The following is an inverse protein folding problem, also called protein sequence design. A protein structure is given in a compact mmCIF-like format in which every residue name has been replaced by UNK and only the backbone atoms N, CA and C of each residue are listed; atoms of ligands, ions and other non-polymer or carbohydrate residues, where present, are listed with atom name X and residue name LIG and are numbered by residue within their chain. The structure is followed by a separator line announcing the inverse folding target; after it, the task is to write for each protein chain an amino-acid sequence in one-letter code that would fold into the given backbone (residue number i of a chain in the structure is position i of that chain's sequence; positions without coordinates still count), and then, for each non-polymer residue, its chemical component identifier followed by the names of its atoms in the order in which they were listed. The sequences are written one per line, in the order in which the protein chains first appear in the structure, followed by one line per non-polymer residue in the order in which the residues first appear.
data_IF_038114061531
#
_entry.id   IF_038114061531
#
_cell.length_a   1.000
_cell.length_b   1.000
_cell.length_c   1.000
_cell.angle_alpha   90.00
_cell.angle_beta   90.00
_cell.angle_gamma   90.00
#
_symmetry.space_group_name_H-M   'P 1'
#
loop_
_entity.id
_entity.type
_entity.pdbx_description
1 polymer ?
#
# COMPACT_ATOMS: atom_id res chain seq x y z
N UNK A 1 -4.06 -25.89 -4.12
CA UNK A 1 -5.33 -25.76 -4.30
C UNK A 1 -5.45 -24.36 -4.24
N UNK A 2 -6.35 -23.90 -5.39
CA UNK A 2 -6.19 -22.45 -5.64
C UNK A 2 -7.79 -21.94 -4.99
N UNK A 3 -7.93 -20.69 -4.66
CA UNK A 3 -9.05 -20.23 -4.18
C UNK A 3 -9.47 -19.83 -5.87
N UNK A 4 -11.28 -19.77 -5.63
CA UNK A 4 -12.31 -19.27 -6.54
C UNK A 4 -13.21 -18.60 -5.89
N UNK A 5 -13.48 -17.84 -6.56
CA UNK A 5 -15.16 -17.23 -6.23
C UNK A 5 -15.14 -16.37 -7.59
N UNK A 6 -16.91 -16.62 -8.20
CA UNK A 6 -16.68 -15.72 -8.99
C UNK A 6 -18.14 -14.55 -8.25
N UNK A 7 -18.08 -13.45 -8.50
CA UNK A 7 -18.85 -12.18 -7.91
C UNK A 7 -19.61 -11.43 -9.15
N UNK A 8 -21.13 -11.77 -9.18
CA UNK A 8 -21.98 -11.05 -9.95
C UNK A 8 -22.64 -9.55 -9.59
N UNK A 9 -22.04 -8.39 -9.99
CA UNK A 9 -23.17 -7.16 -9.37
C UNK A 9 -24.62 -7.22 -10.42
N UNK A 10 -25.66 -7.18 -9.99
CA UNK A 10 -26.62 -7.11 -9.99
C UNK A 10 -27.35 -5.40 -10.27
N UNK A 11 -26.80 -4.78 -11.24
CA UNK A 11 -26.89 -3.17 -11.77
C UNK A 11 -28.39 -2.57 -11.35
N UNK A 12 -29.70 -3.72 -11.72
CA UNK A 12 -31.06 -2.99 -11.05
C UNK A 12 -30.92 -3.27 -9.69
N UNK A 13 -30.52 -3.83 -8.66
CA UNK A 13 -30.85 -4.10 -7.38
C UNK A 13 -29.42 -3.41 -6.64
N UNK A 14 -28.75 -3.28 -7.16
CA UNK A 14 -27.57 -3.06 -6.31
C UNK A 14 -26.68 -4.15 -5.48
N UNK A 15 -27.45 -5.27 -5.81
CA UNK A 15 -26.65 -6.40 -4.51
C UNK A 15 -25.63 -7.44 -5.19
N UNK A 16 -24.71 -7.85 -5.08
CA UNK A 16 -23.57 -8.41 -5.18
C UNK A 16 -24.00 -10.06 -4.96
N UNK A 17 -24.03 -10.70 -5.53
CA UNK A 17 -24.31 -12.46 -6.15
C UNK A 17 -22.62 -12.97 -5.69
N UNK A 18 -22.76 -13.57 -4.45
CA UNK A 18 -21.01 -14.54 -4.77
C UNK A 18 -21.53 -16.05 -5.02
N UNK A 19 -20.58 -16.95 -6.12
CA UNK A 19 -20.50 -17.76 -5.82
C UNK A 19 -20.04 -19.09 -4.88
N UNK A 20 -19.56 -18.26 -3.70
CA UNK A 20 -19.62 -19.01 -1.85
C UNK A 20 -20.16 -17.97 -1.49
N UNK A 21 -20.48 -18.67 0.31
CA UNK A 21 -21.01 -18.38 1.19
C UNK A 21 -20.24 -17.17 1.20
N UNK A 22 -20.28 -15.77 1.36
CA UNK A 22 -19.46 -14.71 1.72
C UNK A 22 -20.10 -14.18 2.75
N UNK A 23 -19.39 -14.05 3.76
CA UNK A 23 -20.18 -13.51 4.97
C UNK A 23 -19.48 -12.08 5.31
N UNK A 24 -19.61 -10.68 5.56
CA UNK A 24 -19.48 -9.34 5.59
C UNK A 24 -18.39 -9.86 7.64
N UNK A 25 -18.73 -10.61 8.21
CA UNK A 25 -18.09 -10.67 9.20
C UNK A 25 -16.49 -11.72 9.30
N UNK A 26 -16.36 -12.40 8.48
CA UNK A 26 -14.67 -12.47 8.17
C UNK A 26 -13.92 -11.79 7.77
N UNK A 27 -12.58 -12.02 8.52
CA UNK A 27 -11.58 -10.67 8.28
C UNK A 27 -10.93 -10.71 6.97
N UNK A 28 -11.63 -11.93 5.83
CA UNK A 28 -10.64 -12.07 4.21
C UNK A 28 -11.77 -12.29 3.78
N UNK A 29 -12.05 -11.65 2.50
CA UNK A 29 -12.78 -12.23 1.01
C UNK A 29 -11.76 -13.45 0.82
N UNK A 30 -10.79 -13.26 0.42
CA UNK A 30 -10.30 -14.41 -0.40
C UNK A 30 -9.81 -15.99 0.40
N UNK A 31 -10.60 -15.60 2.29
CA UNK A 31 -10.97 -17.01 2.69
C UNK A 31 -11.87 -17.59 2.60
N UNK A 32 -12.77 -16.76 1.90
CA UNK A 32 -13.69 -17.30 2.16
C UNK A 32 -14.60 -17.85 0.37
N UNK A 33 -13.12 -18.14 -0.74
CA UNK A 33 -13.10 -19.03 -1.80
C UNK A 33 -13.52 -20.46 -1.66
N UNK A 34 -13.95 -20.94 -2.77
CA UNK A 34 -14.33 -22.20 -2.91
C UNK A 34 -12.98 -22.74 -3.92
N UNK A 35 -12.30 -23.92 -3.33
CA UNK A 35 -11.60 -24.80 -3.84
C UNK A 35 -11.64 -25.50 -5.34
N UNK A 36 -10.70 -24.13 -5.92
CA UNK A 36 -10.37 -25.26 -7.25
C UNK A 36 -9.88 -26.11 -7.37
N UNK A 37 -10.31 -27.57 -7.53
CA UNK A 37 -9.47 -28.99 -8.11
C UNK A 37 -8.96 -29.07 -9.03
N UNK A 38 -8.19 -30.47 -9.15
CA UNK A 38 -7.76 -30.71 -10.49
C UNK A 38 -6.94 -30.31 -11.75
N UNK A 39 -6.66 -28.86 -10.66
CA UNK A 39 -4.92 -28.20 -11.61
C UNK A 39 -3.67 -29.32 -10.97
N UNK A 40 -3.14 -30.11 -12.47
CA UNK A 40 -2.43 -30.82 -12.21
C UNK A 40 -1.13 -30.67 -12.98
N UNK A 41 -0.11 -30.55 -12.69
CA UNK A 41 1.18 -30.66 -13.60
C UNK A 41 1.92 -29.09 -13.24
N UNK A 42 1.06 -28.71 -12.59
CA UNK A 42 1.34 -26.94 -12.20
C UNK A 42 2.79 -26.89 -11.34
N UNK A 43 3.66 -26.57 -12.33
CA UNK A 43 5.29 -26.20 -11.34
C UNK A 43 5.19 -24.96 -10.58
N UNK A 44 5.40 -24.31 -9.33
CA UNK A 44 5.67 -23.84 -8.75
C UNK A 44 7.06 -23.16 -9.11
N UNK A 45 7.32 -22.32 -9.99
CA UNK A 45 9.17 -22.07 -10.01
C UNK A 45 8.90 -20.72 -9.64
N UNK A 46 10.46 -20.25 -9.23
CA UNK A 46 11.13 -18.58 -8.86
C UNK A 46 10.21 -17.92 -9.99
N UNK A 47 10.42 -16.85 -10.71
CA UNK A 47 9.80 -16.29 -11.38
C UNK A 47 11.01 -14.75 -10.85
N UNK A 48 11.66 -14.76 -12.02
CA UNK A 48 12.32 -13.66 -11.73
C UNK A 48 12.02 -12.45 -12.92
N UNK A 49 11.65 -11.31 -12.65
CA UNK A 49 11.33 -10.09 -13.77
C UNK A 49 12.63 -9.16 -13.81
N UNK A 50 12.96 -8.22 -14.62
CA UNK A 50 13.80 -7.44 -14.67
C UNK A 50 13.54 -6.14 -15.86
N UNK A 51 12.71 -5.23 -15.01
CA UNK A 51 12.51 -4.01 -16.92
C UNK A 51 13.00 -2.92 -16.54
N UNK A 52 14.31 -2.66 -17.37
CA UNK A 52 14.88 -1.80 -17.47
C UNK A 52 14.15 -0.64 -18.17
N UNK A 53 14.18 0.86 -18.24
CA UNK A 53 13.33 1.87 -18.84
C UNK A 53 14.23 2.81 -19.36
N UNK A 54 13.90 3.48 -20.10
CA UNK A 54 14.89 4.72 -20.51
C UNK A 54 13.75 6.07 -20.82
N UNK A 55 13.51 7.16 -20.27
CA UNK A 55 12.47 8.24 -20.59
C UNK A 55 13.09 9.35 -21.06
N UNK A 56 12.39 10.39 -21.76
CA UNK A 56 13.03 11.37 -21.86
C UNK A 56 11.96 12.81 -21.69
N UNK A 57 11.32 13.39 -20.75
CA UNK A 57 10.67 14.61 -21.00
C UNK A 57 10.83 15.68 -20.95
N UNK A 58 9.99 16.43 -21.56
CA UNK A 58 9.99 18.13 -21.58
C UNK A 58 9.19 18.73 -21.27
N UNK A 59 9.63 19.80 -20.24
CA UNK A 59 8.99 20.59 -19.58
C UNK A 59 8.29 22.12 -20.95
N UNK A 60 7.66 22.77 -20.26
CA UNK A 60 7.74 24.06 -21.04
C UNK A 60 6.42 25.10 -20.66
N UNK A 61 6.72 25.94 -20.57
CA UNK A 61 6.05 27.61 -20.18
C UNK A 61 5.69 28.86 -21.22
N UNK A 62 4.49 28.83 -21.19
CA UNK A 62 4.09 30.16 -21.59
C UNK A 62 4.40 31.25 -20.92
N UNK A 63 5.59 32.21 -21.66
CA UNK A 63 6.20 33.45 -21.49
C UNK A 63 4.91 34.60 -21.77
N UNK A 64 5.43 35.45 -20.50
CA UNK A 64 4.04 37.26 -20.84
C UNK A 64 3.59 37.49 -21.46
N UNK A 65 4.41 37.36 -22.83
CA UNK A 65 4.28 37.35 -24.51
C UNK A 65 3.16 36.63 -25.08
N UNK A 66 3.44 35.56 -24.72
CA UNK A 66 1.80 34.06 -24.85
C UNK A 66 3.01 33.24 -25.90
N UNK A 67 4.78 33.28 -25.76
CA UNK A 67 5.38 32.06 -26.93
C UNK A 67 5.30 31.21 -26.04
N UNK A 68 5.47 29.94 -26.48
CA UNK A 68 5.67 28.53 -25.56
C UNK A 68 7.16 28.62 -25.60
N UNK A 69 7.85 28.45 -24.22
CA UNK A 69 9.02 28.42 -24.00
C UNK A 69 9.28 26.69 -23.76
N UNK A 70 10.40 25.80 -24.48
CA UNK A 70 10.17 24.80 -24.07
C UNK A 70 11.96 24.40 -23.69
N UNK A 71 11.76 23.56 -22.53
CA UNK A 71 13.13 23.55 -21.22
C UNK A 71 13.65 22.30 -22.48
N UNK A 72 15.31 21.92 -22.23
CA UNK A 72 16.03 21.17 -22.91
C UNK A 72 15.15 19.69 -22.43
N UNK A 73 15.54 18.49 -23.22
CA UNK A 73 14.79 17.25 -22.45
C UNK A 73 15.75 16.90 -21.49
N UNK A 74 14.79 16.53 -20.63
CA UNK A 74 15.85 15.70 -19.30
C UNK A 74 15.62 14.12 -19.48
N UNK A 75 16.65 13.05 -20.06
CA UNK A 75 16.67 11.93 -19.75
C UNK A 75 16.47 11.61 -18.45
N UNK A 76 15.91 10.52 -18.12
CA UNK A 76 15.84 9.32 -17.08
C UNK A 76 15.81 8.21 -17.75
N UNK A 77 16.63 7.11 -16.60
CA UNK A 77 16.86 5.63 -16.43
C UNK A 77 16.61 5.43 -15.19
N UNK A 78 15.56 4.25 -15.18
CA UNK A 78 15.23 3.38 -13.71
C UNK A 78 15.84 1.85 -14.20
N UNK A 79 15.06 0.91 -13.41
CA UNK A 79 14.97 -0.15 -13.19
C UNK A 79 13.79 -0.98 -12.22
N UNK A 80 12.71 -1.77 -12.12
CA UNK A 80 11.89 -2.41 -11.86
C UNK A 80 12.87 -3.81 -11.75
N UNK A 81 12.85 -4.40 -10.95
CA UNK A 81 12.88 -5.73 -10.25
C UNK A 81 12.21 -6.35 -9.42
N UNK A 82 12.13 -7.59 -9.98
CA UNK A 82 10.75 -8.64 -8.97
C UNK A 82 11.48 -9.89 -8.82
N UNK A 83 11.72 -10.39 -7.97
CA UNK A 83 11.66 -11.86 -7.58
C UNK A 83 10.57 -12.75 -6.84
N UNK A 84 9.96 -13.37 -7.21
CA UNK A 84 8.70 -14.04 -6.63
C UNK A 84 9.14 -15.41 -6.49
N UNK A 85 8.31 -16.41 -5.12
CA UNK A 85 8.70 -17.77 -4.88
C UNK A 85 7.18 -17.99 -4.64
N UNK A 86 6.61 -18.95 -4.14
CA UNK A 86 5.21 -19.32 -4.12
C UNK A 86 4.49 -18.40 -2.70
N UNK A 87 5.68 -18.28 -1.89
CA UNK A 87 4.98 -17.59 -0.85
C UNK A 87 5.21 -16.44 -0.18
N UNK A 88 6.37 -15.77 -1.08
CA UNK A 88 6.69 -14.51 -1.24
C UNK A 88 7.24 -13.54 -2.09
N UNK A 89 6.97 -12.47 -2.45
CA UNK A 89 7.44 -11.56 -3.45
C UNK A 89 8.70 -10.91 -2.52
N UNK A 90 9.13 -10.32 -3.87
CA UNK A 90 10.49 -9.12 -3.62
C UNK A 90 10.26 -8.11 -4.76
N UNK A 91 9.99 -7.38 -4.51
CA UNK A 91 10.46 -6.21 -5.40
C UNK A 91 11.43 -5.13 -4.86
N UNK A 92 11.77 -4.43 -6.29
CA UNK A 92 12.53 -3.36 -6.01
C UNK A 92 12.81 -2.55 -7.25
N UNK A 93 13.02 -1.32 -7.19
CA UNK A 93 13.30 -0.36 -7.99
C UNK A 93 13.89 0.56 -7.72
N UNK A 94 14.70 1.14 -8.60
CA UNK A 94 15.65 2.58 -8.36
C UNK A 94 14.89 3.01 -9.75
N UNK A 95 14.56 4.47 -9.12
CA UNK A 95 14.33 5.90 -10.31
C UNK A 95 13.27 5.37 -10.83
N UNK A 96 12.05 5.32 -10.19
CA UNK A 96 10.58 4.39 -11.20
C UNK A 96 10.05 5.73 -12.20
N UNK A 97 9.72 5.15 -12.77
CA UNK A 97 9.16 6.24 -13.73
C UNK A 97 7.17 6.13 -13.81
N UNK A 98 6.78 7.21 -13.17
CA UNK A 98 5.35 6.67 -12.90
C UNK A 98 4.41 7.78 -14.20
N UNK A 99 5.28 8.25 -15.32
CA UNK A 99 4.51 8.83 -16.31
C UNK A 99 3.27 8.40 -16.81
N UNK A 100 3.45 7.05 -17.38
CA UNK A 100 2.42 6.27 -17.43
C UNK A 100 0.97 6.11 -16.27
N UNK A 101 1.36 6.67 -15.27
CA UNK A 101 0.49 6.23 -14.20
C UNK A 101 -0.62 7.77 -14.81
N UNK A 102 -2.19 7.68 -14.81
CA UNK A 102 -3.06 8.24 -15.12
C UNK A 102 -2.88 9.83 -13.45
N UNK A 103 -2.83 10.19 -14.20
CA UNK A 103 -2.89 12.19 -13.50
C UNK A 103 -4.21 11.85 -12.51
N UNK A 104 -4.41 12.13 -10.83
CA UNK A 104 -5.32 12.51 -10.08
C UNK A 104 -6.49 13.24 -11.09
N UNK A 105 -7.43 12.90 -10.87
CA UNK A 105 -8.08 14.51 -11.19
C UNK A 105 -8.53 15.43 -10.63
N UNK A 106 -8.28 16.54 -11.37
CA UNK A 106 -8.12 17.46 -10.16
C UNK A 106 -9.40 18.10 -9.68
N UNK A 107 -9.01 17.81 -8.31
CA UNK A 107 -10.28 17.75 -7.02
C UNK A 107 -10.34 19.43 -6.64
N UNK A 108 -11.64 20.14 -6.86
CA UNK A 108 -11.63 22.07 -6.49
C UNK A 108 -11.37 21.16 -4.44
N UNK A 109 -10.57 21.74 -4.08
CA UNK A 109 -10.39 21.20 -2.27
C UNK A 109 -10.83 22.66 -2.03
N UNK A 110 -11.89 23.21 -1.97
CA UNK A 110 -13.18 24.44 -1.00
C UNK A 110 -13.24 24.19 0.17
N UNK A 111 -12.79 24.11 1.60
CA UNK A 111 -13.05 23.99 2.43
C UNK A 111 -12.78 22.44 3.32
N UNK A 112 -12.24 21.88 2.64
CA UNK A 112 -12.25 20.55 3.12
C UNK A 112 -11.85 20.68 4.81
N UNK A 113 -12.69 19.71 5.49
CA UNK A 113 -12.10 19.49 7.16
C UNK A 113 -10.93 18.54 7.40
N UNK A 114 -11.01 17.52 6.60
CA UNK A 114 -9.97 16.18 6.35
C UNK A 114 -8.96 16.56 4.94
N UNK A 115 -7.98 15.83 5.24
CA UNK A 115 -6.97 15.75 3.81
C UNK A 115 -7.54 14.61 3.43
N UNK A 116 -7.68 14.77 1.69
CA UNK A 116 -8.07 14.10 1.28
C UNK A 116 -7.15 12.91 0.24
N UNK A 117 -7.95 11.87 0.31
CA UNK A 117 -7.47 10.57 0.37
C UNK A 117 -7.41 10.39 -1.13
N UNK A 118 -6.62 10.08 -1.94
CA UNK A 118 -6.20 9.50 -3.14
C UNK A 118 -5.79 7.86 -3.38
N UNK A 119 -5.90 7.29 -3.90
CA UNK A 119 -6.19 6.17 -4.30
C UNK A 119 -4.77 5.84 -4.60
N UNK A 120 -3.92 4.64 -4.63
CA UNK A 120 -2.82 4.59 -4.91
C UNK A 120 -3.03 3.62 -6.55
N UNK A 121 -2.03 4.52 -7.60
CA UNK A 121 -1.81 3.89 -8.74
C UNK A 121 -0.68 3.50 -9.41
N UNK A 122 0.20 3.69 -8.24
CA UNK A 122 1.79 3.81 -8.65
C UNK A 122 1.69 2.07 -9.19
N UNK A 123 1.98 1.50 -9.64
CA UNK A 123 2.57 0.02 -10.16
C UNK A 123 3.30 -0.91 -8.52
N UNK A 124 4.49 -0.25 -8.41
CA UNK A 124 5.40 -0.58 -7.44
C UNK A 124 4.36 -0.59 -5.98
N UNK A 125 3.66 0.63 -5.46
CA UNK A 125 3.25 0.78 -4.39
C UNK A 125 1.88 -0.18 -4.47
N UNK A 126 1.67 0.05 -5.68
CA UNK A 126 -0.12 -0.60 -5.93
C UNK A 126 0.06 -2.76 -5.35
N UNK A 127 0.97 -3.33 -5.54
CA UNK A 127 1.70 -4.38 -6.12
C UNK A 127 1.44 -4.77 -4.41
N UNK A 128 0.56 -5.73 -3.91
CA UNK A 128 0.67 -6.16 -2.29
C UNK A 128 0.23 -5.31 -1.07
N UNK A 129 -0.70 -4.28 -1.62
CA UNK A 129 -0.82 -2.82 -0.78
C UNK A 129 -2.08 -3.94 0.23
N UNK A 130 -2.72 -4.45 -0.30
CA UNK A 130 -3.50 -5.32 0.66
C UNK A 130 -3.35 -5.80 1.88
N UNK A 131 -1.67 -6.40 1.95
CA UNK A 131 -1.11 -6.77 2.86
C UNK A 131 -0.73 -5.48 4.05
N UNK A 132 -0.77 -4.43 3.51
CA UNK A 132 -0.53 -2.97 4.64
C UNK A 132 -1.59 -2.68 5.36
N UNK A 133 -2.68 -3.30 4.89
CA UNK A 133 -4.08 -2.56 5.53
C UNK A 133 -4.33 -2.60 6.84
N UNK A 134 -4.70 -1.86 7.34
CA UNK A 134 -4.95 -1.88 8.73
C UNK A 134 -6.56 -1.44 9.09
N UNK A 135 -7.42 -0.99 10.05
CA UNK A 135 -8.64 -1.10 10.65
C UNK A 135 -8.58 0.32 10.44
N UNK A 136 -7.75 1.04 10.74
CA UNK A 136 -7.69 2.82 10.52
C UNK A 136 -7.17 3.42 8.73
N UNK A 137 -6.61 2.99 8.39
CA UNK A 137 -5.75 3.04 7.28
C UNK A 137 -4.95 3.81 7.66
N UNK A 138 -3.77 3.29 8.55
CA UNK A 138 -2.41 3.86 8.56
C UNK A 138 -1.45 4.31 7.94
N UNK A 139 -1.61 3.75 7.16
CA UNK A 139 -0.26 2.77 5.50
C UNK A 139 -1.02 4.25 4.79
N UNK A 140 -0.61 5.08 4.47
CA UNK A 140 -0.55 5.73 3.02
C UNK A 140 0.59 6.22 2.27
N UNK A 141 1.37 5.19 1.16
CA UNK A 141 1.74 5.48 0.25
C UNK A 141 2.41 6.74 -0.66
N UNK A 142 1.55 7.15 -0.74
CA UNK A 142 1.19 8.53 -1.82
C UNK A 142 1.99 10.18 -0.65
N UNK A 143 2.28 9.15 0.30
CA UNK A 143 3.18 10.63 1.22
C UNK A 143 4.71 10.56 0.41
N UNK A 144 5.26 9.24 0.11
CA UNK A 144 6.36 8.82 -0.95
C UNK A 144 6.11 9.64 -1.99
N UNK A 145 6.40 10.68 -2.51
CA UNK A 145 5.91 11.63 -4.02
C UNK A 145 7.29 11.36 -4.72
N UNK A 146 8.28 11.42 -4.76
CA UNK A 146 9.35 11.29 -5.80
C UNK A 146 10.33 10.58 -5.67
N UNK A 147 9.88 8.87 -5.20
CA UNK A 147 11.21 8.10 -4.85
C UNK A 147 11.81 8.06 -5.81
N UNK A 148 13.32 7.70 -5.49
CA UNK A 148 15.06 7.74 -5.64
C UNK A 148 14.66 6.28 -6.34
N UNK A 149 14.13 5.43 -4.84
CA UNK A 149 14.07 4.06 -5.05
C UNK A 149 13.36 3.56 -3.64
N UNK A 150 13.00 2.42 -3.98
CA UNK A 150 12.37 1.19 -2.84
C UNK A 150 12.67 -0.24 -3.12
N UNK A 151 12.47 -0.54 -1.65
CA UNK A 151 12.14 -2.20 -1.54
C UNK A 151 11.18 -2.48 -0.89
N UNK A 152 10.19 -3.63 -1.60
CA UNK A 152 9.40 -3.79 -0.65
C UNK A 152 9.06 -5.27 -0.95
N UNK A 153 8.96 -6.49 0.23
CA UNK A 153 8.68 -7.83 0.89
C UNK A 153 7.23 -8.00 1.18
N UNK A 154 6.39 -9.03 -0.05
CA UNK A 154 5.32 -9.35 0.51
C UNK A 154 5.09 -10.50 0.57
N UNK A 155 4.40 -11.54 1.43
CA UNK A 155 3.52 -12.55 1.00
C UNK A 155 3.20 -13.23 2.63
N UNK A 156 3.11 -14.57 2.44
CA UNK A 156 2.06 -15.30 3.77
C UNK A 156 3.56 -16.23 4.01
N UNK A 157 3.39 -16.82 4.73
CA UNK A 157 4.55 -17.46 5.44
C UNK A 157 3.98 -18.78 6.65
N UNK A 158 3.18 -19.62 6.21
CA UNK A 158 2.17 -20.11 7.20
C UNK A 158 0.65 -19.49 7.62
N UNK A 159 0.67 -18.99 9.25
CA UNK A 159 -0.64 -18.24 9.45
C UNK A 159 0.18 -17.11 9.38
N UNK A 160 1.09 -16.55 8.99
CA UNK A 160 1.69 -15.10 9.21
C UNK A 160 1.77 -14.18 7.50
N UNK A 161 1.15 -13.47 7.59
CA UNK A 161 1.17 -12.44 6.42
C UNK A 161 2.32 -11.36 6.70
N UNK A 162 3.42 -10.99 5.85
CA UNK A 162 4.46 -10.15 6.06
C UNK A 162 4.10 -8.89 5.27
N UNK A 163 4.26 -7.61 5.34
CA UNK A 163 4.54 -6.81 4.52
C UNK A 163 5.85 -5.78 4.87
N UNK A 164 6.81 -5.38 3.93
CA UNK A 164 7.68 -4.50 4.46
C UNK A 164 7.63 -3.53 3.10
N UNK A 165 8.18 -2.53 3.40
CA UNK A 165 7.98 -1.46 2.06
C UNK A 165 9.23 -0.39 2.77
N UNK A 166 10.36 -0.43 2.27
CA UNK A 166 11.13 0.98 2.12
C UNK A 166 11.50 1.74 1.43
N UNK A 167 11.76 2.71 1.24
CA UNK A 167 11.50 3.92 -0.08
C UNK A 167 12.49 5.35 0.65
N UNK A 168 13.24 5.59 -0.46
CA UNK A 168 13.70 6.79 -0.22
C UNK A 168 13.17 7.87 -1.27
N UNK A 169 12.83 8.56 -0.48
CA UNK A 169 12.13 9.90 -1.25
C UNK A 169 13.25 11.57 -1.50
N UNK A 170 13.01 12.28 -2.82
CA UNK A 170 13.90 12.73 -3.10
C UNK A 170 12.71 14.30 -2.80
N UNK A 171 13.53 15.14 -2.05
CA UNK A 171 12.70 16.08 -1.37
C UNK A 171 13.09 17.77 -1.70
N UNK A 172 14.42 17.27 -2.81
CA UNK A 172 15.31 18.23 -3.40
C UNK A 172 16.06 19.42 -2.50
N UNK A 173 15.91 19.33 -1.28
CA UNK A 173 17.00 19.81 -0.30
C UNK A 173 17.62 18.36 0.93
N UNK A 174 16.62 17.67 0.91
CA UNK A 174 17.14 16.66 2.03
C UNK A 174 16.32 15.36 1.18
N UNK A 175 16.86 14.13 1.67
CA UNK A 175 15.98 13.04 1.16
C UNK A 175 15.25 12.73 2.50
N UNK A 176 13.76 11.80 2.33
CA UNK A 176 13.23 11.30 3.28
C UNK A 176 13.19 9.71 3.22
N UNK A 177 13.59 8.84 4.01
CA UNK A 177 13.65 7.46 4.42
C UNK A 177 12.36 7.37 5.25
N UNK A 178 11.64 6.28 4.41
CA UNK A 178 10.29 5.53 4.62
C UNK A 178 10.58 3.74 5.19
N UNK A 179 10.07 3.67 6.13
CA UNK A 179 9.82 2.01 6.57
C UNK A 179 9.02 1.84 6.73
N UNK A 180 7.68 1.11 6.15
CA UNK A 180 6.94 0.23 6.59
C UNK A 180 6.81 -1.08 6.88
N UNK A 181 6.31 -1.59 8.32
CA UNK A 181 6.25 -3.20 8.22
C UNK A 181 5.11 -3.64 8.98
N UNK A 182 4.21 -4.28 8.00
CA UNK A 182 2.89 -5.27 8.84
C UNK A 182 3.42 -6.55 9.48
N UNK A 183 2.77 -7.17 10.17
CA UNK A 183 2.83 -8.36 10.38
C UNK A 183 1.24 -8.60 10.84
N UNK A 184 1.07 -10.06 9.87
CA UNK A 184 -0.25 -9.87 10.68
C UNK A 184 -0.63 -11.83 10.35
N UNK A 185 -1.20 -12.00 11.71
CA UNK A 185 -1.34 -13.35 12.16
C UNK A 185 -2.82 -13.67 12.07
N UNK A 186 -3.07 -14.85 11.61
CA UNK A 186 -4.70 -15.41 11.65
C UNK A 186 -4.69 -16.78 12.58
N UNK A 187 -6.01 -16.17 13.47
CA UNK A 187 -6.03 -16.72 14.59
C UNK A 187 -7.54 -18.08 13.94
N UNK A 188 -7.06 -18.45 14.07
CA UNK A 188 -8.40 -19.76 13.49
C UNK A 188 -8.86 -19.46 12.06
N UNK A 189 -9.88 -19.49 11.46
CA UNK A 189 -10.60 -19.30 10.39
C UNK A 189 -10.70 -18.01 10.16
N UNK A 190 -11.26 -17.42 10.73
CA UNK A 190 -11.91 -15.84 10.43
C UNK A 190 -11.34 -14.83 11.53
N UNK A 191 -10.79 -15.11 12.25
CA UNK A 191 -10.19 -14.24 13.04
C UNK A 191 -8.54 -13.59 13.35
N UNK A 192 -8.07 -12.64 13.17
CA UNK A 192 -6.30 -11.83 12.54
C UNK A 192 -6.44 -10.92 13.83
N UNK A 193 -5.02 -10.72 14.24
CA UNK A 193 -4.31 -9.94 14.53
C UNK A 193 -3.00 -9.26 14.15
N UNK A 194 -2.94 -8.08 14.39
CA UNK A 194 -1.81 -7.35 13.28
C UNK A 194 -1.09 -6.69 14.48
N UNK A 195 0.08 -6.10 13.81
CA UNK A 195 0.99 -5.63 14.17
C UNK A 195 1.87 -4.22 13.17
N UNK A 196 1.34 -3.24 13.23
CA UNK A 196 2.35 -2.15 12.45
C UNK A 196 3.30 -1.37 12.88
N UNK A 197 4.64 -1.06 12.19
CA UNK A 197 4.92 0.31 12.30
C UNK A 197 5.39 1.00 11.22
N UNK A 198 5.47 2.05 11.20
CA UNK A 198 5.94 3.23 10.32
C UNK A 198 6.72 4.52 10.51
N UNK A 199 7.82 4.49 10.03
CA UNK A 199 8.80 5.31 10.31
C UNK A 199 8.70 6.25 8.91
N UNK A 200 9.00 8.02 9.35
CA UNK A 200 9.79 8.40 8.16
C UNK A 200 10.99 9.29 8.65
N UNK A 201 11.94 9.15 8.28
CA UNK A 201 12.78 9.93 8.55
C UNK A 201 13.04 11.32 7.33
N UNK A 202 13.95 12.49 8.28
CA UNK A 202 14.19 13.56 7.22
C UNK A 202 14.72 14.18 8.26
N UNK A 203 16.05 14.52 7.58
CA UNK A 203 17.23 15.15 8.31
C UNK A 203 17.32 14.57 9.94
N UNK A 204 16.79 15.59 10.73
CA UNK A 204 16.39 15.22 12.40
C UNK A 204 15.15 14.63 12.29
N UNK A 205 14.04 15.52 11.58
CA UNK A 205 12.96 15.46 12.15
C UNK A 205 12.48 13.76 11.54
N UNK A 206 11.36 13.23 12.70
CA UNK A 206 10.73 12.30 12.27
C UNK A 206 9.34 12.21 12.06
N UNK A 207 8.79 11.19 12.12
CA UNK A 207 7.59 10.80 12.50
C UNK A 207 6.96 8.89 12.52
N UNK A 208 7.36 8.65 13.71
CA UNK A 208 7.01 6.79 14.20
C UNK A 208 5.46 6.84 14.48
N UNK A 209 5.21 5.60 14.35
CA UNK A 209 4.00 4.57 14.87
C UNK A 209 4.20 3.24 15.00
N UNK A 210 3.97 3.13 16.39
CA UNK A 210 3.75 1.76 16.52
C UNK A 210 2.25 0.90 16.75
N UNK A 211 1.49 0.60 16.37
CA UNK A 211 0.10 -0.35 16.50
C UNK A 211 -0.32 -1.35 16.59
N UNK A 212 -1.02 -1.67 17.08
CA UNK A 212 -1.39 -3.09 17.55
C UNK A 212 -2.84 -3.33 16.85
N UNK A 213 -3.63 -4.49 16.25
CA UNK A 213 -5.05 -4.27 16.13
C UNK A 213 -5.00 -5.91 16.11
N UNK A 214 -6.63 -6.20 16.62
CA UNK A 214 -7.20 -7.43 16.14
C UNK A 214 -8.58 -7.34 15.44
N UNK A 215 -9.12 -8.02 14.58
CA UNK A 215 -10.08 -8.59 14.07
C UNK A 215 -10.88 -9.69 14.63
N UNK A 216 -11.57 -9.94 15.67
CA UNK A 216 -12.11 -11.21 16.50
C UNK A 216 -13.28 -11.67 15.65
N UNK A 217 -13.37 -12.61 15.24
CA UNK A 217 -14.93 -13.28 14.90
C UNK A 217 -15.15 -14.19 15.76
N UNK A 218 -16.84 -14.39 16.54
CA UNK A 218 -17.36 -14.90 16.97
C UNK A 218 -18.78 -15.18 16.79
N UNK A 219 -19.03 -16.81 17.03
CA UNK A 219 -20.65 -16.87 16.60
C UNK A 219 -20.71 -17.20 15.10
N UNK A 220 -19.84 -16.95 14.50
CA UNK A 220 -19.64 -17.27 12.82
C UNK A 220 -20.56 -15.76 12.41
N UNK A 221 -20.94 -15.03 13.40
CA UNK A 221 -22.02 -13.40 12.80
C UNK A 221 -20.89 -12.54 13.49
N UNK A 222 -20.81 -12.90 14.90
CA UNK A 222 -20.63 -11.05 15.05
C UNK A 222 -18.81 -11.25 15.20
N UNK A 223 -18.46 -9.72 15.16
CA UNK A 223 -17.01 -9.36 15.35
C UNK A 223 -16.75 -7.86 16.06
N UNK A 224 -15.67 -8.33 16.90
CA UNK A 224 -15.01 -6.93 17.20
C UNK A 224 -13.65 -6.57 16.77
N UNK A 225 -13.83 -5.27 16.22
CA UNK A 225 -12.21 -5.00 15.78
C UNK A 225 -11.76 -4.13 16.66
N UNK A 226 -10.57 -4.30 17.24
CA UNK A 226 -10.22 -3.12 17.75
C UNK A 226 -8.44 -2.76 17.37
N UNK A 227 -8.04 -1.35 17.56
CA UNK A 227 -7.20 -1.14 17.07
C UNK A 227 -6.45 0.44 17.91
N UNK A 228 -5.52 -0.05 18.46
CA UNK A 228 -4.49 0.97 19.15
C UNK A 228 -3.10 1.02 18.68
N UNK A 229 -2.91 2.61 18.47
CA UNK A 229 -1.16 2.87 18.11
C UNK A 229 -0.83 4.25 18.98
N UNK A 230 0.72 4.15 19.09
CA UNK A 230 1.24 5.45 19.24
C UNK A 230 2.33 5.90 18.33
N UNK A 231 1.81 7.10 17.87
CA UNK A 231 2.47 8.03 17.13
C UNK A 231 3.73 8.84 18.12
N UNK A 232 5.05 8.78 17.47
CA UNK A 232 5.82 10.03 17.67
C UNK A 232 6.86 10.86 16.48
N UNK A 233 6.21 12.15 16.50
CA UNK A 233 6.73 13.63 15.83
C UNK A 233 7.61 14.37 16.47
N UNK A 234 8.79 14.09 15.85
CA UNK A 234 9.81 15.27 16.12
C UNK A 234 10.11 16.43 14.66
N UNK A 235 9.76 17.53 15.01
CA UNK A 235 9.85 18.15 13.96
C UNK A 235 11.69 18.69 14.36
N UNK A 236 12.12 19.20 12.93
CA UNK A 236 13.25 20.37 13.53
C UNK A 236 13.02 21.33 13.72
N UNK A 237 12.06 22.04 14.76
CA UNK A 237 11.78 23.43 15.24
C UNK A 237 12.81 23.32 16.66
N UNK A 238 12.74 22.12 17.34
CA UNK A 238 13.09 22.77 18.83
C UNK A 238 12.47 22.65 19.58
N UNK A 239 11.27 22.27 19.40
CA UNK A 239 9.96 21.85 20.15
C UNK A 239 9.33 20.72 20.76
N UNK A 240 10.37 19.73 20.64
CA UNK A 240 10.69 18.60 20.68
C UNK A 240 9.61 17.07 20.42
N UNK A 241 9.53 16.36 20.55
CA UNK A 241 8.86 14.95 20.20
C UNK A 241 7.02 15.43 20.67
N UNK A 242 6.25 15.48 20.08
CA UNK A 242 4.94 15.42 19.74
C UNK A 242 4.57 13.38 20.27
N UNK A 243 3.56 13.44 20.85
CA UNK A 243 2.82 12.09 20.88
C UNK A 243 1.49 11.98 21.42
N UNK A 244 0.89 10.85 20.49
CA UNK A 244 -0.21 11.11 20.19
C UNK A 244 -0.85 9.55 20.08
N UNK A 245 -1.61 9.31 20.67
CA UNK A 245 -2.65 7.61 20.64
C UNK A 245 -3.53 8.35 19.23
N UNK A 246 -3.76 6.38 18.97
CA UNK A 246 -4.75 6.46 17.59
C UNK A 246 -5.55 5.16 18.26
N UNK A 247 -6.58 5.20 18.15
CA UNK A 247 -7.29 4.19 18.26
C UNK A 247 -8.58 4.24 17.34
N UNK A 248 -9.43 2.55 17.50
CA UNK A 248 -10.48 2.37 16.83
C UNK A 248 -11.05 1.48 17.43
N UNK A 249 -12.49 1.23 17.67
CA UNK A 249 -13.64 -0.03 17.86
C UNK A 249 -14.55 0.03 17.09
N UNK A 250 -14.62 -0.90 16.98
CA UNK A 250 -16.09 -1.58 15.63
C UNK A 250 -16.27 -2.60 16.14
N UNK A 251 -17.65 -2.56 16.52
CA UNK A 251 -18.18 -4.33 16.81
C UNK A 251 -19.84 -4.06 16.00
#
# INVERSE_FOLDING_TARGET
DWGFNAVRYVQRSGYEDTWTDVRRANSSFLAQEGVLTGLEGMERGLVFEAQPFVTAGWAGAQDAEGNFNRDDPEPSAGINLQLATTTLAFDGTVNPDFSQVESDQGLITVNERFALFVPEKRPFFLKGIDLFSTPGQLIYTRRIFDPIGGAKVTGKLGRNSIAYLGSVDDLGATDAWFSLLRVRRDLGENSVAGLTYTDRIEGSAYNRLVEGDAHIVFAKLYFVEAQYGQSWTSLDDGNGTVTDPIWKLTF
#
